data_IF_030289634302
#
_entry.id   IF_030289634302
#
_cell.length_a   1.000
_cell.length_b   1.000
_cell.length_c   1.000
_cell.angle_alpha   90.00
_cell.angle_beta   90.00
_cell.angle_gamma   90.00
#
_symmetry.space_group_name_H-M   'P 1'
#
loop_
_entity.id
_entity.type
_entity.pdbx_description
1 polymer ?
#
# COMPACT_ATOMS: atom_id res chain seq x y z
N UNK A 1 8.84 -17.07 26.14
CA UNK A 1 8.71 -15.09 25.30
C UNK A 1 8.76 -13.97 26.39
N UNK A 2 9.74 -13.00 26.20
CA UNK A 2 9.69 -11.91 27.15
C UNK A 2 8.87 -10.86 26.57
N UNK A 3 7.97 -10.37 27.30
CA UNK A 3 7.56 -9.10 27.01
C UNK A 3 7.87 -8.26 27.66
N UNK A 4 8.14 -7.50 27.74
CA UNK A 4 8.98 -5.96 28.41
C UNK A 4 9.59 -7.36 29.24
N UNK A 5 9.46 -6.86 31.14
CA UNK A 5 10.00 -7.17 32.21
C UNK A 5 9.29 -8.58 32.86
N UNK A 6 7.98 -9.26 32.03
CA UNK A 6 7.29 -10.03 32.13
C UNK A 6 7.79 -11.45 31.83
N UNK A 7 7.58 -12.72 31.42
CA UNK A 7 8.03 -13.95 30.90
C UNK A 7 6.71 -14.24 30.90
N UNK A 8 6.25 -14.89 29.55
CA UNK A 8 5.55 -15.70 29.14
C UNK A 8 5.80 -16.85 28.92
N UNK A 9 5.28 -18.08 29.80
CA UNK A 9 5.73 -19.01 29.45
C UNK A 9 4.61 -20.05 29.09
N UNK A 10 3.39 -19.77 28.97
CA UNK A 10 2.23 -20.60 28.29
C UNK A 10 1.67 -20.22 27.04
N UNK A 11 1.47 -21.25 26.27
CA UNK A 11 1.48 -21.30 25.04
C UNK A 11 0.38 -20.74 24.09
N UNK A 12 -1.33 -20.27 25.27
CA UNK A 12 -2.06 -19.64 24.78
C UNK A 12 -1.60 -17.96 25.40
N UNK A 13 -0.66 -17.60 26.42
CA UNK A 13 -0.42 -16.60 26.58
C UNK A 13 0.44 -16.10 25.25
N UNK A 14 0.95 -16.41 25.27
CA UNK A 14 2.25 -16.39 23.79
C UNK A 14 1.68 -16.32 22.32
N UNK A 15 0.73 -16.64 22.43
CA UNK A 15 -0.01 -16.42 20.89
C UNK A 15 -1.03 -15.38 21.18
N UNK A 16 -1.54 -15.24 22.02
CA UNK A 16 -2.58 -13.49 22.56
C UNK A 16 -1.34 -13.02 22.34
N UNK A 17 -0.37 -12.83 23.25
CA UNK A 17 0.71 -11.25 22.59
C UNK A 17 0.99 -11.58 21.36
N UNK A 18 1.25 -12.93 20.55
CA UNK A 18 1.54 -12.63 19.03
C UNK A 18 -0.02 -12.00 18.12
N UNK A 19 -0.65 -12.27 18.26
CA UNK A 19 -1.90 -11.74 17.48
C UNK A 19 -2.25 -10.57 18.44
N UNK A 20 -2.20 -10.27 19.34
CA UNK A 20 -2.80 -8.47 19.67
C UNK A 20 -1.24 -7.48 18.91
N UNK A 21 -0.35 -8.11 19.24
CA UNK A 21 0.94 -7.79 18.94
C UNK A 21 0.38 -7.17 16.88
N UNK A 22 -0.24 -7.56 16.24
CA UNK A 22 0.04 -8.09 14.86
C UNK A 22 -1.37 -7.09 14.50
N UNK A 23 -2.46 -7.49 15.52
CA UNK A 23 -3.58 -6.45 15.50
C UNK A 23 -2.96 -4.83 15.61
N UNK A 24 -2.17 -4.99 16.74
CA UNK A 24 -1.97 -3.34 16.51
C UNK A 24 -1.39 -2.25 15.72
N UNK A 25 -0.37 -3.75 15.26
CA UNK A 25 0.73 -3.13 14.29
C UNK A 25 -0.22 -2.33 12.70
N UNK A 26 -1.62 -3.11 12.54
CA UNK A 26 -2.27 -3.27 11.02
C UNK A 26 -3.49 -2.45 11.39
N UNK A 27 -3.61 -2.14 13.02
CA UNK A 27 -5.04 -1.40 13.76
C UNK A 27 -4.41 0.06 13.66
N UNK A 28 -3.09 0.29 13.93
CA UNK A 28 -2.91 1.61 14.14
C UNK A 28 -2.94 2.50 13.15
N UNK A 29 -3.87 3.26 13.50
CA UNK A 29 -3.93 4.74 12.49
C UNK A 29 -2.83 5.16 12.15
N UNK A 30 -2.68 5.60 10.30
CA UNK A 30 -1.36 6.05 10.21
C UNK A 30 -0.49 7.23 10.58
N UNK A 31 0.55 6.51 11.24
CA UNK A 31 1.35 7.31 12.41
C UNK A 31 2.10 8.70 11.96
N UNK A 32 1.60 9.22 10.60
CA UNK A 32 2.46 10.01 10.11
C UNK A 32 0.66 10.93 9.09
N UNK A 33 -0.03 11.92 9.79
CA UNK A 33 -0.72 12.65 9.18
C UNK A 33 0.04 14.08 8.13
N UNK A 34 1.39 13.01 7.74
CA UNK A 34 1.88 13.97 6.64
C UNK A 34 1.18 14.47 5.17
N UNK A 35 -0.09 14.84 5.22
CA UNK A 35 -0.54 14.97 3.94
C UNK A 35 0.32 16.29 3.02
N UNK A 36 0.64 16.19 2.16
CA UNK A 36 0.75 17.12 1.03
C UNK A 36 -0.15 18.14 0.95
N UNK A 37 0.06 19.73 0.81
CA UNK A 37 -1.33 20.69 1.16
C UNK A 37 -2.12 20.27 -0.26
N UNK A 38 -3.11 20.62 -0.25
CA UNK A 38 -4.54 20.46 -1.53
C UNK A 38 -3.90 20.95 -2.43
N UNK A 39 -2.94 22.07 -2.44
CA UNK A 39 -2.61 23.02 -3.65
C UNK A 39 -0.95 22.86 -3.68
N UNK A 40 -0.16 21.77 -3.58
CA UNK A 40 1.00 21.00 -3.10
C UNK A 40 1.84 21.29 -4.81
N UNK A 41 1.05 20.91 -6.01
CA UNK A 41 0.84 20.84 -7.35
C UNK A 41 0.77 22.21 -8.19
N UNK A 42 1.38 22.53 -8.57
CA UNK A 42 0.94 23.43 -9.45
C UNK A 42 -0.11 22.80 -10.61
N UNK A 43 -1.48 23.60 -11.47
CA UNK A 43 -2.30 23.28 -12.48
C UNK A 43 -1.27 23.05 -13.53
N UNK A 44 -0.29 22.88 -13.38
CA UNK A 44 0.76 22.57 -15.05
C UNK A 44 1.25 21.12 -14.99
N UNK A 45 1.06 20.96 -13.31
CA UNK A 45 1.55 19.54 -13.15
C UNK A 45 0.95 18.51 -12.06
N UNK A 46 -0.40 18.60 -12.34
CA UNK A 46 -1.57 18.11 -11.93
C UNK A 46 -2.14 17.05 -13.29
N UNK A 47 -1.89 15.95 -13.11
CA UNK A 47 -2.83 14.88 -14.42
C UNK A 47 -4.55 15.51 -13.95
N UNK A 48 -5.51 15.68 -14.52
CA UNK A 48 -6.48 16.08 -15.18
C UNK A 48 -7.11 14.54 -14.93
N UNK A 49 -8.51 14.33 -15.01
CA UNK A 49 -9.03 12.86 -14.70
C UNK A 49 -9.25 12.00 -16.15
N UNK A 50 -9.50 12.62 -16.92
CA UNK A 50 -9.52 12.23 -18.79
C UNK A 50 -7.76 11.87 -18.66
N UNK A 51 -6.55 12.55 -18.44
CA UNK A 51 -5.39 12.13 -18.86
C UNK A 51 -5.35 10.92 -17.61
N UNK A 52 -5.79 11.16 -16.88
CA UNK A 52 -5.40 10.21 -15.95
C UNK A 52 -6.39 8.37 -16.51
N UNK A 53 -7.36 9.00 -16.41
CA UNK A 53 -7.99 7.92 -17.42
C UNK A 53 -7.95 7.16 -18.37
N UNK A 54 -6.79 7.73 -19.71
CA UNK A 54 -5.91 7.47 -20.59
C UNK A 54 -5.09 6.91 -20.21
N UNK A 55 -4.51 7.11 -19.71
CA UNK A 55 -3.02 6.55 -18.80
C UNK A 55 -3.10 4.97 -18.04
N UNK A 56 -4.55 5.34 -17.49
CA UNK A 56 -5.03 3.89 -17.39
C UNK A 56 -6.13 2.83 -17.87
N UNK A 57 -5.62 3.25 -19.04
CA UNK A 57 -6.96 2.18 -20.04
C UNK A 57 -6.21 0.95 -20.67
N UNK A 58 -6.72 -0.22 -19.59
CA UNK A 58 -6.16 -1.34 -20.51
C UNK A 58 -5.40 -1.36 -21.79
N UNK A 59 -4.50 -2.32 -22.02
CA UNK A 59 -4.11 -2.76 -23.33
C UNK A 59 -5.17 -3.70 -24.23
N UNK A 60 -5.27 -2.98 -25.02
CA UNK A 60 -6.16 -4.48 -26.09
C UNK A 60 -4.90 -5.33 -26.12
N UNK A 61 -6.31 -6.83 -26.71
CA UNK A 61 -5.55 -7.79 -27.00
C UNK A 61 -4.55 -7.49 -28.75
N UNK A 62 -4.83 -6.91 -29.26
CA UNK A 62 -4.04 -6.55 -30.51
C UNK A 62 -2.67 -5.59 -30.42
N UNK A 63 -2.79 -4.49 -29.76
CA UNK A 63 -1.80 -4.06 -29.00
C UNK A 63 -0.75 -4.69 -28.36
N UNK A 64 -1.19 -5.73 -27.43
CA UNK A 64 -0.04 -6.54 -26.80
C UNK A 64 0.66 -7.88 -27.53
N UNK A 65 -0.58 -8.10 -28.93
CA UNK A 65 0.21 -9.18 -29.88
C UNK A 65 1.19 -8.44 -31.10
N UNK A 66 0.71 -7.25 -31.24
CA UNK A 66 2.00 -6.63 -31.95
C UNK A 66 3.30 -6.03 -31.37
N UNK A 67 2.79 -5.62 -29.76
CA UNK A 67 4.02 -5.29 -29.33
C UNK A 67 5.16 -6.97 -29.16
N UNK A 68 4.64 -7.99 -28.69
CA UNK A 68 5.02 -9.17 -28.69
C UNK A 68 5.70 -9.59 -30.57
N UNK A 69 5.10 -9.20 -30.90
CA UNK A 69 5.52 -9.62 -32.54
C UNK A 69 6.62 -8.98 -33.11
N UNK A 70 6.95 -7.21 -32.35
CA UNK A 70 7.88 -6.06 -32.99
C UNK A 70 9.08 -7.10 -32.25
N UNK A 71 9.24 -7.89 -30.90
CA UNK A 71 10.08 -7.65 -30.15
C UNK A 71 11.54 -8.88 -30.84
N UNK A 72 11.06 -9.28 -32.26
CA UNK A 72 11.91 -10.80 -32.73
C UNK A 72 12.88 -9.67 -33.56
#
# INVERSE_FOLDING_TARGET
LWDGDVLLESPEDISTHIYSFYKELFSAEPRGAVSLCADFWPLADQVFDAENADLTLPFSPEEVGRAIASMK
#
